data_IF_479072452640
#
_entry.id   IF_479072452640
#
_cell.length_a   1.000
_cell.length_b   1.000
_cell.length_c   1.000
_cell.angle_alpha   90.00
_cell.angle_beta   90.00
_cell.angle_gamma   90.00
#
_symmetry.space_group_name_H-M   'P 1'
#
loop_
_entity.id
_entity.type
_entity.pdbx_description
1 polymer ?
#
# COMPACT_ATOMS: atom_id res chain seq x y z
N UNK A 1 41.59 27.10 18.06
CA UNK A 1 40.05 26.93 18.07
C UNK A 1 39.66 27.50 17.23
N UNK A 2 39.23 26.06 16.23
CA UNK A 2 38.60 26.06 15.00
C UNK A 2 36.89 25.42 14.93
N UNK A 3 36.00 25.60 14.86
CA UNK A 3 34.67 24.91 14.94
C UNK A 3 34.49 24.13 13.33
N UNK A 4 34.74 23.16 13.72
CA UNK A 4 34.20 21.98 12.61
C UNK A 4 32.56 22.56 12.40
N UNK A 5 32.17 23.14 11.94
CA UNK A 5 30.70 23.12 11.77
C UNK A 5 30.63 22.29 10.33
N UNK A 6 30.20 20.38 10.94
CA UNK A 6 29.91 19.63 10.30
C UNK A 6 28.30 19.92 9.99
N UNK A 7 27.94 20.64 8.91
CA UNK A 7 26.16 20.68 8.17
C UNK A 7 26.25 19.32 7.99
N UNK A 8 25.53 18.13 8.90
CA UNK A 8 24.66 17.12 8.13
C UNK A 8 24.04 17.36 6.89
N UNK A 9 24.79 17.22 6.01
CA UNK A 9 23.75 17.37 4.90
C UNK A 9 22.26 15.87 4.92
N UNK A 10 21.15 16.35 5.42
CA UNK A 10 20.39 15.28 5.56
C UNK A 10 19.78 15.06 4.35
N UNK A 11 20.82 14.10 3.55
CA UNK A 11 20.14 13.64 2.35
C UNK A 11 19.21 12.53 2.85
N UNK A 12 18.25 12.25 1.39
CA UNK A 12 17.10 11.37 1.18
C UNK A 12 17.35 10.06 1.67
N UNK A 13 18.56 9.70 1.58
CA UNK A 13 19.29 8.27 2.21
C UNK A 13 18.92 7.93 3.23
N UNK A 14 19.14 9.48 4.55
CA UNK A 14 19.17 9.32 6.16
C UNK A 14 17.45 9.12 6.36
N UNK A 15 16.78 10.09 5.83
CA UNK A 15 15.30 10.06 5.91
C UNK A 15 14.37 8.62 5.68
N UNK A 16 15.13 7.92 4.52
CA UNK A 16 14.15 6.00 4.00
C UNK A 16 15.04 5.34 5.25
N UNK A 17 16.09 5.25 5.42
CA UNK A 17 16.89 4.74 6.92
C UNK A 17 15.48 4.86 8.01
N UNK A 18 15.84 6.16 8.43
CA UNK A 18 15.03 6.44 9.45
C UNK A 18 13.42 5.87 9.34
N UNK A 19 13.01 6.33 8.45
CA UNK A 19 11.06 5.51 8.22
C UNK A 19 11.15 4.26 7.99
N UNK A 20 11.86 3.52 7.78
CA UNK A 20 12.16 2.44 7.85
C UNK A 20 12.43 1.62 9.09
N UNK A 21 13.55 1.94 9.80
CA UNK A 21 13.63 1.93 11.48
C UNK A 21 12.35 2.17 12.14
N UNK A 22 11.88 3.27 12.14
CA UNK A 22 10.52 3.34 13.09
C UNK A 22 9.28 2.93 12.56
N UNK A 23 9.35 2.32 10.87
CA UNK A 23 8.16 0.88 11.02
C UNK A 23 8.19 -0.37 11.74
N UNK A 24 9.64 -0.66 11.41
CA UNK A 24 9.93 -2.14 11.82
C UNK A 24 10.19 -1.93 13.18
N UNK A 25 10.78 -0.91 14.44
CA UNK A 25 10.13 -0.96 15.83
C UNK A 25 8.83 -0.87 16.01
N UNK A 26 8.09 0.40 15.04
CA UNK A 26 6.20 -0.51 15.25
C UNK A 26 5.45 -1.81 15.68
N UNK A 27 6.30 -2.79 14.12
CA UNK A 27 6.02 -3.83 13.79
C UNK A 27 6.48 -4.64 14.99
N UNK A 28 7.47 -4.55 15.70
CA UNK A 28 8.27 -5.16 16.82
C UNK A 28 7.77 -4.73 17.80
N UNK A 29 7.01 -3.68 18.56
CA UNK A 29 6.09 -3.40 19.35
C UNK A 29 4.89 -3.86 19.45
N UNK A 30 4.19 -4.19 17.97
CA UNK A 30 2.73 -4.89 18.19
C UNK A 30 2.55 -6.15 18.01
N UNK A 31 3.83 -6.73 17.73
CA UNK A 31 4.20 -7.57 18.18
C UNK A 31 4.51 -8.38 19.47
N UNK A 32 4.84 -7.67 20.16
CA UNK A 32 5.77 -7.92 21.52
C UNK A 32 3.87 -7.88 22.85
N UNK A 33 3.60 -6.45 21.87
CA UNK A 33 1.69 -6.38 22.43
C UNK A 33 1.19 -7.66 22.17
N UNK A 34 0.89 -7.91 21.47
CA UNK A 34 0.24 -9.38 20.72
C UNK A 34 0.40 -10.20 21.99
N UNK A 35 1.60 -10.78 21.94
CA UNK A 35 2.45 -11.59 22.84
C UNK A 35 2.03 -11.37 24.15
N UNK A 36 1.69 -10.22 24.94
CA UNK A 36 1.62 -9.79 26.50
C UNK A 36 -0.59 -10.03 26.31
N UNK A 37 -0.51 -9.70 25.20
CA UNK A 37 -2.23 -10.09 25.76
C UNK A 37 -2.41 -11.69 25.66
N UNK A 38 -1.87 -11.93 24.46
CA UNK A 38 -2.05 -13.67 24.72
C UNK A 38 -1.92 -13.95 26.34
N UNK A 39 -0.53 -13.98 26.55
CA UNK A 39 -0.22 -14.46 27.97
C UNK A 39 -0.92 -14.20 29.38
N UNK A 40 -1.78 -12.61 29.10
CA UNK A 40 -2.17 -12.16 30.07
C UNK A 40 -3.79 -12.34 29.66
N UNK A 41 -4.12 -13.56 28.71
CA UNK A 41 -5.34 -14.06 28.69
C UNK A 41 -6.80 -12.33 28.50
N UNK A 42 -5.66 -11.44 27.50
CA UNK A 42 -6.54 -9.88 27.22
C UNK A 42 -7.00 -10.10 25.89
N UNK A 43 -8.27 -9.75 25.81
CA UNK A 43 -8.64 -9.61 24.03
C UNK A 43 -7.56 -8.42 23.66
N UNK A 44 -7.59 -8.20 22.63
CA UNK A 44 -6.83 -7.72 21.78
C UNK A 44 -7.31 -7.52 20.20
N UNK A 45 -7.46 -6.26 19.81
CA UNK A 45 -7.66 -5.78 18.53
C UNK A 45 -6.34 -5.96 17.80
N UNK A 46 -6.42 -6.92 16.82
CA UNK A 46 -5.32 -7.54 15.85
C UNK A 46 -5.17 -6.76 14.61
N UNK A 47 -3.99 -6.73 14.09
CA UNK A 47 -4.03 -6.29 12.59
C UNK A 47 -4.00 -7.34 11.66
N UNK A 48 -4.87 -7.91 11.29
CA UNK A 48 -4.93 -9.01 10.16
C UNK A 48 -4.69 -8.63 8.28
N UNK A 49 -4.25 -9.57 7.57
CA UNK A 49 -4.20 -9.54 6.37
C UNK A 49 -4.28 -10.79 6.07
N UNK A 50 -5.39 -11.71 5.64
CA UNK A 50 -5.62 -13.02 4.91
C UNK A 50 -4.79 -13.12 3.50
N UNK A 51 -3.91 -14.31 3.57
CA UNK A 51 -3.31 -14.43 2.24
C UNK A 51 -4.76 -14.83 1.53
N UNK A 52 -4.52 -14.06 0.12
CA UNK A 52 -5.41 -14.50 -0.92
C UNK A 52 -4.79 -16.05 -1.35
N UNK A 53 -6.27 -16.31 -2.35
CA UNK A 53 -5.71 -17.44 -3.13
C UNK A 53 -4.33 -17.27 -3.67
N UNK A 54 -3.33 -18.77 -3.32
CA UNK A 54 -2.43 -18.77 -3.97
C UNK A 54 -2.27 -19.04 -5.30
N UNK A 55 -2.17 -18.38 -6.36
CA UNK A 55 -2.03 -18.18 -7.69
C UNK A 55 -2.14 -19.58 -8.91
N UNK A 56 -2.33 -20.16 -9.26
CA UNK A 56 -2.26 -21.53 -9.47
C UNK A 56 -1.24 -21.64 -10.13
N UNK A 57 -0.49 -20.77 -11.09
CA UNK A 57 0.47 -20.23 -11.97
C UNK A 57 1.42 -19.32 -11.49
N UNK A 58 2.74 -19.51 -11.37
CA UNK A 58 3.75 -18.98 -11.30
C UNK A 58 3.97 -17.73 -11.88
N UNK A 59 4.10 -16.56 -11.38
CA UNK A 59 4.15 -14.80 -11.59
C UNK A 59 5.27 -14.57 -13.04
N UNK A 60 4.75 -14.06 -13.83
CA UNK A 60 5.48 -13.46 -14.75
C UNK A 60 6.67 -12.56 -14.00
N UNK A 61 7.98 -12.96 -14.82
CA UNK A 61 8.88 -12.39 -14.52
C UNK A 61 9.12 -11.28 -14.99
N UNK A 62 9.31 -10.46 -14.33
CA UNK A 62 9.09 -8.62 -14.89
C UNK A 62 10.92 -8.22 -14.68
N UNK A 63 11.05 -7.31 -15.73
CA UNK A 63 12.86 -6.76 -15.66
C UNK A 63 12.63 -5.79 -13.85
N UNK A 64 14.00 -5.87 -13.40
CA UNK A 64 14.07 -5.16 -11.95
C UNK A 64 13.64 -4.14 -12.22
N UNK A 65 14.14 -2.90 -12.71
CA UNK A 65 13.60 -1.72 -12.35
C UNK A 65 11.31 -1.92 -12.05
N UNK A 66 11.05 -3.02 -13.01
CA UNK A 66 9.33 -2.93 -12.89
C UNK A 66 8.60 -4.29 -11.94
N UNK A 67 9.48 -4.51 -11.26
CA UNK A 67 9.22 -5.87 -10.39
C UNK A 67 8.42 -5.87 -9.53
N UNK A 68 9.16 -4.35 -8.62
CA UNK A 68 8.86 -3.91 -7.34
C UNK A 68 7.46 -3.05 -7.33
N UNK A 69 7.64 -3.08 -8.64
CA UNK A 69 5.50 -2.09 -8.34
C UNK A 69 4.84 -3.62 -8.94
N UNK A 70 5.39 -4.06 -9.74
CA UNK A 70 4.54 -5.11 -9.91
C UNK A 70 3.88 -5.90 -9.13
N UNK A 71 5.09 -6.65 -8.27
CA UNK A 71 4.96 -7.33 -6.97
C UNK A 71 3.79 -6.80 -6.32
N UNK A 72 4.06 -5.34 -5.79
CA UNK A 72 3.33 -4.64 -4.91
C UNK A 72 1.94 -4.99 -5.34
N UNK A 73 1.44 -4.30 -6.92
CA UNK A 73 0.01 -4.67 -7.31
C UNK A 73 -0.30 -5.66 -7.78
N UNK A 74 0.32 -6.76 -7.51
CA UNK A 74 -0.08 -8.04 -7.79
C UNK A 74 -0.35 -8.96 -6.57
N UNK A 75 0.44 -8.25 -5.15
CA UNK A 75 0.12 -8.08 -3.95
C UNK A 75 -0.96 -7.49 -3.30
N UNK A 76 -1.55 -6.75 -3.59
CA UNK A 76 -2.57 -5.66 -3.41
C UNK A 76 -3.75 -6.63 -4.37
N UNK A 77 -3.78 -6.92 -5.78
CA UNK A 77 -4.76 -7.79 -6.48
C UNK A 77 -4.80 -8.71 -5.44
N UNK A 78 -4.16 -9.51 -5.10
CA UNK A 78 -3.62 -10.93 -4.61
C UNK A 78 -3.83 -11.26 -2.96
N UNK A 79 -4.00 -9.97 -2.59
CA UNK A 79 -4.09 -10.31 -0.69
C UNK A 79 -5.52 -9.71 -0.20
N UNK A 80 -6.07 -10.46 0.52
CA UNK A 80 -7.37 -10.01 1.22
C UNK A 80 -7.03 -8.75 2.12
N UNK A 81 -8.38 -7.63 1.77
CA UNK A 81 -8.21 -6.04 2.14
C UNK A 81 -7.62 -6.47 4.20
N UNK A 82 -6.06 -6.02 4.10
CA UNK A 82 -5.97 -5.53 5.78
C UNK A 82 -6.59 -5.09 6.61
N UNK A 83 -7.06 -5.99 7.59
CA UNK A 83 -8.39 -5.70 8.42
C UNK A 83 -7.94 -5.91 9.79
N UNK A 84 -9.29 -5.09 10.81
CA UNK A 84 -9.02 -5.60 12.25
C UNK A 84 -9.68 -6.41 12.61
N UNK A 85 -9.05 -7.54 13.41
CA UNK A 85 -9.75 -8.76 13.86
C UNK A 85 -9.56 -8.65 15.43
N UNK A 86 -10.56 -9.60 16.23
CA UNK A 86 -10.22 -9.80 17.97
C UNK A 86 -9.30 -11.29 17.47
N UNK A 87 -9.60 -11.89 16.56
CA UNK A 87 -9.01 -13.82 16.88
C UNK A 87 -7.25 -12.89 16.26
N UNK A 88 -6.67 -13.68 17.15
CA UNK A 88 -5.23 -13.49 17.03
C UNK A 88 -4.39 -14.14 15.75
N UNK A 89 -4.72 -13.78 14.39
CA UNK A 89 -4.41 -14.12 12.98
C UNK A 89 -3.03 -13.80 12.48
N UNK A 90 -2.41 -14.35 12.05
CA UNK A 90 -1.44 -14.12 11.17
C UNK A 90 -1.08 -13.15 10.33
N UNK A 91 -0.23 -12.07 9.90
CA UNK A 91 -0.45 -11.42 9.26
C UNK A 91 0.09 -11.68 7.81
N UNK A 92 -0.39 -12.23 6.54
CA UNK A 92 0.28 -12.24 5.61
C UNK A 92 0.67 -11.13 4.56
N UNK A 93 1.71 -11.12 3.84
CA UNK A 93 2.67 -10.67 3.39
C UNK A 93 3.74 -9.84 4.22
N UNK A 94 3.77 -10.00 5.41
CA UNK A 94 5.26 -9.54 6.04
C UNK A 94 5.84 -10.97 6.54
N UNK A 95 5.42 -12.12 6.96
CA UNK A 95 5.87 -13.35 7.50
C UNK A 95 5.86 -12.77 9.00
N UNK A 96 5.65 -11.94 9.94
CA UNK A 96 5.03 -12.16 11.40
C UNK A 96 4.08 -12.69 12.22
N UNK A 97 4.27 -12.93 13.42
CA UNK A 97 2.98 -13.60 14.32
C UNK A 97 1.91 -12.54 14.24
N UNK A 98 0.79 -12.85 15.06
CA UNK A 98 -0.42 -12.09 15.15
C UNK A 98 0.39 -10.79 15.69
N UNK A 99 -0.07 -9.40 15.14
CA UNK A 99 0.34 -7.99 15.75
C UNK A 99 -0.95 -7.37 16.42
N UNK A 100 -0.98 -6.92 17.28
CA UNK A 100 -2.19 -6.02 18.50
C UNK A 100 -1.91 -4.44 18.50
N UNK A 101 -2.79 -3.86 18.20
CA UNK A 101 -2.72 -2.15 17.74
C UNK A 101 -2.64 -1.65 19.51
N UNK A 102 -1.95 -0.64 20.15
CA UNK A 102 -2.04 -0.23 20.82
C UNK A 102 -0.65 1.02 21.42
N UNK A 103 -0.19 1.46 20.32
CA UNK A 103 0.78 1.95 19.77
C UNK A 103 1.25 2.90 19.19
N UNK A 104 0.15 3.29 18.67
CA UNK A 104 -0.50 4.78 17.79
C UNK A 104 -1.90 4.89 18.10
N UNK A 105 -1.97 6.10 19.40
CA UNK A 105 -3.32 6.04 20.06
C UNK A 105 -3.93 7.61 18.90
N UNK A 106 -3.18 8.09 18.34
CA UNK A 106 -3.78 9.63 17.48
C UNK A 106 -3.98 8.80 15.77
N UNK A 107 -3.77 7.23 15.56
CA UNK A 107 -3.91 6.48 14.62
C UNK A 107 -5.43 5.73 14.33
N UNK A 108 -5.99 5.61 14.86
CA UNK A 108 -7.71 5.41 15.22
C UNK A 108 -8.24 5.12 16.72
N UNK A 109 -9.44 5.25 16.65
CA UNK A 109 -10.46 5.06 17.74
C UNK A 109 -9.94 3.68 18.60
N UNK A 110 -9.51 2.42 17.37
CA UNK A 110 -9.09 1.05 17.77
C UNK A 110 -7.82 0.75 18.81
N UNK A 111 -6.94 1.47 18.50
CA UNK A 111 -5.52 2.05 18.94
C UNK A 111 -5.66 2.64 20.43
N UNK A 112 -6.39 3.81 20.45
CA UNK A 112 -6.85 4.21 21.93
C UNK A 112 -7.98 2.98 22.91
N UNK A 113 -8.64 1.87 22.32
CA UNK A 113 -9.10 1.30 23.58
C UNK A 113 -8.54 0.36 23.45
N UNK A 114 -7.37 -0.13 22.64
CA UNK A 114 -6.15 -0.97 22.80
C UNK A 114 -5.27 -0.44 24.31
N UNK A 115 -5.11 1.05 24.31
CA UNK A 115 -4.48 1.74 25.16
C UNK A 115 -4.77 1.43 26.76
N UNK A 116 -6.24 1.46 26.44
CA UNK A 116 -7.15 1.59 27.58
C UNK A 116 -7.14 0.24 27.98
N UNK A 117 -6.96 -0.80 27.06
CA UNK A 117 -7.18 -2.09 27.73
C UNK A 117 -5.72 -2.43 28.46
N UNK A 118 -4.47 -1.88 27.76
CA UNK A 118 -3.01 -2.28 28.36
C UNK A 118 -2.92 -1.29 29.38
N UNK A 119 -3.63 -0.18 29.63
CA UNK A 119 -3.67 0.33 31.15
C UNK A 119 -4.70 -0.33 32.43
N UNK A 120 -5.56 -1.13 31.50
CA UNK A 120 -6.16 -2.05 32.68
C UNK A 120 -5.40 -3.16 33.64
N UNK A 121 -4.07 -3.39 32.10
CA UNK A 121 -3.25 -4.83 32.74
C UNK A 121 -2.39 -4.20 34.51
N UNK A 122 -2.37 -2.95 33.77
CA UNK A 122 -1.20 -2.22 34.77
C UNK A 122 -1.93 -1.42 36.06
N UNK A 123 -2.96 -1.51 36.25
CA UNK A 123 -3.65 -1.49 37.47
C UNK A 123 -4.81 -0.33 37.02
N UNK A 124 -4.38 0.27 36.01
CA UNK A 124 -5.23 1.75 35.78
C UNK A 124 -6.79 1.65 34.86
N UNK A 125 -7.71 1.96 35.79
CA UNK A 125 -9.04 1.78 35.11
C UNK A 125 -9.16 0.15 34.84
N UNK A 126 -10.87 -0.05 34.39
CA UNK A 126 -11.66 -1.19 34.43
C UNK A 126 -10.98 -1.83 33.37
N UNK A 127 -10.88 -3.21 33.46
CA UNK A 127 -10.66 -3.83 32.06
C UNK A 127 -12.08 -3.58 31.29
N UNK A 128 -11.68 -3.43 29.63
CA UNK A 128 -12.72 -3.02 28.62
C UNK A 128 -13.64 -4.87 28.39
N UNK A 129 -14.89 -5.12 28.59
CA UNK A 129 -15.41 -5.98 28.52
C UNK A 129 -15.53 -6.55 26.86
N UNK A 130 -15.20 -7.60 26.83
CA UNK A 130 -14.93 -8.52 24.98
C UNK A 130 -16.56 -7.97 23.97
N UNK A 131 -17.66 -7.90 24.44
CA UNK A 131 -18.99 -7.19 24.17
C UNK A 131 -18.61 -5.93 23.57
N UNK A 132 -17.74 -5.25 24.85
CA UNK A 132 -18.07 -3.99 24.23
C UNK A 132 -16.60 -3.76 23.31
N UNK A 133 -15.40 -4.45 23.37
CA UNK A 133 -14.74 -4.29 21.73
C UNK A 133 -15.04 -4.83 20.76
N UNK A 134 -16.25 -5.55 20.71
CA UNK A 134 -17.03 -6.35 19.15
C UNK A 134 -18.11 -5.16 19.02
N UNK A 135 -18.35 -5.16 19.79
CA UNK A 135 -18.94 -3.63 19.36
C UNK A 135 -18.50 -2.26 18.60
N UNK A 136 -17.36 -1.97 19.82
CA UNK A 136 -16.32 -0.65 18.74
C UNK A 136 -15.93 -0.95 17.70
N UNK A 137 -15.80 -1.97 17.43
CA UNK A 137 -15.24 -2.82 16.23
C UNK A 137 -15.92 -2.79 15.43
N UNK A 138 -16.92 -3.75 15.22
CA UNK A 138 -18.28 -3.58 14.34
C UNK A 138 -18.61 -2.19 13.58
N UNK A 139 -18.84 -0.69 14.92
CA UNK A 139 -19.01 0.28 14.28
C UNK A 139 -17.70 1.01 13.51
N UNK A 140 -16.53 0.79 13.45
CA UNK A 140 -14.89 1.19 13.17
C UNK A 140 -14.78 0.31 11.79
N UNK A 141 -15.11 -0.63 11.72
CA UNK A 141 -14.49 -1.22 10.75
C UNK A 141 -15.61 -0.38 9.11
N UNK A 142 -16.62 -0.33 9.10
CA UNK A 142 -17.21 0.60 7.99
C UNK A 142 -16.89 2.11 7.62
N UNK A 143 -16.20 2.90 9.22
CA UNK A 143 -15.59 3.91 9.09
C UNK A 143 -14.50 4.18 8.49
N UNK A 144 -13.79 2.73 8.80
CA UNK A 144 -12.11 2.30 8.25
C UNK A 144 -12.15 2.18 6.63
N UNK A 145 -13.53 1.64 6.23
CA UNK A 145 -13.61 1.09 4.74
C UNK A 145 -13.73 2.54 3.89
N UNK A 146 -14.95 3.53 4.50
CA UNK A 146 -15.05 4.56 4.25
C UNK A 146 -14.16 5.19 3.80
N UNK A 147 -13.15 5.79 4.94
CA UNK A 147 -11.80 6.42 4.84
C UNK A 147 -11.31 5.83 3.65
N UNK A 148 -10.85 4.83 4.04
CA UNK A 148 -9.80 3.78 2.57
C UNK A 148 -10.39 4.46 1.23
N UNK A 149 -11.47 4.14 0.69
CA UNK A 149 -12.05 4.51 -0.77
C UNK A 149 -11.69 6.24 -0.40
N UNK A 150 -12.32 6.65 0.39
CA UNK A 150 -12.45 8.41 0.40
C UNK A 150 -10.80 8.47 -0.21
N UNK A 151 -10.21 7.81 0.50
CA UNK A 151 -8.32 8.18 0.68
C UNK A 151 -7.83 7.74 -1.34
N UNK A 152 -8.43 7.12 -1.48
CA UNK A 152 -7.99 6.44 -2.71
C UNK A 152 -8.71 6.52 -3.80
N UNK A 153 -9.85 7.29 -4.06
CA UNK A 153 -10.80 8.55 -4.66
C UNK A 153 -9.95 9.53 -4.96
N UNK A 154 -9.76 10.16 -3.56
CA UNK A 154 -8.93 11.67 -3.35
C UNK A 154 -7.46 11.22 -4.36
N UNK A 155 -6.86 10.51 -4.60
CA UNK A 155 -5.09 10.02 -4.81
C UNK A 155 -5.29 10.16 -6.35
N UNK A 156 -6.74 9.79 -6.72
CA UNK A 156 -7.15 9.26 -8.04
C UNK A 156 -7.37 10.47 -8.28
N UNK A 157 -8.17 11.38 -8.26
CA UNK A 157 -8.51 12.60 -8.68
C UNK A 157 -7.15 13.34 -8.73
N UNK A 158 -6.45 13.69 -7.74
CA UNK A 158 -5.36 14.44 -7.82
C UNK A 158 -3.87 13.99 -8.86
N UNK A 159 -4.30 12.84 -9.14
CA UNK A 159 -3.37 11.95 -10.72
C UNK A 159 -4.30 12.48 -11.84
N UNK A 160 -5.44 12.48 -11.76
CA UNK A 160 -6.04 12.85 -12.77
C UNK A 160 -6.20 13.94 -12.86
N UNK A 161 -5.98 14.88 -12.10
CA UNK A 161 -5.88 16.56 -12.00
C UNK A 161 -4.71 16.97 -12.60
N UNK A 162 -3.18 16.39 -12.15
CA UNK A 162 -2.44 16.68 -12.94
C UNK A 162 -2.21 15.95 -14.09
N UNK A 163 -2.48 15.14 -14.70
CA UNK A 163 -2.96 14.79 -16.14
C UNK A 163 -3.24 16.00 -17.30
N UNK A 164 -4.89 16.36 -16.51
CA UNK A 164 -5.36 17.20 -16.97
C UNK A 164 -4.56 18.37 -17.52
N UNK A 165 -3.72 19.13 -16.64
CA UNK A 165 -2.35 20.05 -17.02
C UNK A 165 -1.44 19.76 -17.97
N UNK A 166 -1.33 18.44 -18.06
CA UNK A 166 -0.20 17.50 -19.19
C UNK A 166 -0.59 16.94 -20.45
N UNK A 167 -1.45 17.35 -20.46
CA UNK A 167 -2.82 16.80 -22.01
C UNK A 167 -1.35 16.57 -23.18
N UNK A 168 -0.17 17.24 -23.13
CA UNK A 168 0.99 16.38 -24.17
C UNK A 168 1.92 15.86 -23.78
N UNK A 169 2.05 15.22 -22.12
CA UNK A 169 3.43 14.49 -22.19
C UNK A 169 2.85 13.30 -22.10
N UNK A 170 3.79 12.46 -22.22
CA UNK A 170 4.10 10.74 -22.65
C UNK A 170 4.46 10.26 -20.65
N UNK A 171 3.43 9.72 -20.65
CA UNK A 171 3.47 9.08 -19.43
C UNK A 171 3.91 7.92 -19.75
N UNK A 172 5.11 7.36 -18.62
CA UNK A 172 5.66 5.74 -19.00
C UNK A 172 5.08 4.89 -17.62
N UNK A 173 4.90 3.64 -18.39
CA UNK A 173 4.62 2.30 -17.33
C UNK A 173 4.71 0.88 -17.78
N UNK A 174 4.49 0.06 -17.13
CA UNK A 174 4.52 -1.36 -17.41
C UNK A 174 3.56 -2.09 -17.41
N UNK A 175 3.22 -3.09 -18.48
CA UNK A 175 2.13 -3.91 -18.63
C UNK A 175 2.02 -4.74 -17.82
N UNK A 176 0.55 -4.42 -16.82
CA UNK A 176 0.50 -5.59 -15.73
C UNK A 176 -0.03 -6.72 -16.33
N UNK A 177 -1.37 -6.50 -17.09
CA UNK A 177 -2.38 -7.43 -17.72
C UNK A 177 -2.61 -7.03 -19.17
N UNK A 178 -2.92 -8.16 -19.65
CA UNK A 178 -3.74 -7.57 -21.06
C UNK A 178 -4.92 -8.18 -20.66
N UNK A 179 -6.49 -7.26 -21.19
CA UNK A 179 -7.15 -7.39 -21.06
C UNK A 179 -8.28 -7.05 -22.28
N UNK A 180 -8.92 -8.36 -22.80
CA UNK A 180 -9.68 -7.69 -24.24
C UNK A 180 -8.59 -7.77 -25.07
N UNK A 181 -9.66 -5.76 -26.16
CA UNK A 181 -8.81 -5.30 -26.32
C UNK A 181 -7.52 -4.28 -26.46
N UNK A 182 -7.36 -4.16 -25.25
CA UNK A 182 -6.36 -3.60 -24.80
C UNK A 182 -5.16 -3.90 -23.22
N UNK A 183 -4.66 -3.03 -22.13
CA UNK A 183 -3.34 -3.52 -21.59
C UNK A 183 -4.17 -2.51 -20.61
N UNK A 184 -3.43 -3.15 -18.94
CA UNK A 184 -4.08 -2.78 -17.91
C UNK A 184 -2.08 -2.00 -17.88
N UNK A 185 -1.82 -0.78 -17.72
CA UNK A 185 -0.68 -0.50 -17.33
C UNK A 185 -0.42 0.53 -16.16
N UNK A 186 0.57 -0.25 -15.43
CA UNK A 186 1.20 0.58 -14.34
C UNK A 186 2.20 1.93 -14.52
N UNK A 187 1.43 3.25 -14.02
CA UNK A 187 2.51 4.55 -14.32
C UNK A 187 3.49 4.27 -13.90
N UNK A 188 4.46 4.84 -14.13
CA UNK A 188 5.87 4.70 -13.21
C UNK A 188 6.26 6.21 -12.25
N UNK A 189 5.58 7.46 -12.48
CA UNK A 189 5.59 8.57 -12.06
C UNK A 189 4.20 8.94 -11.11
N UNK A 190 3.56 8.31 -11.40
CA UNK A 190 1.76 8.14 -10.81
C UNK A 190 1.31 7.57 -10.44
N UNK A 191 0.96 7.11 -8.74
CA UNK A 191 0.50 5.84 -8.05
C UNK A 191 -1.05 5.53 -8.70
N UNK A 192 -0.87 5.26 -10.03
CA UNK A 192 -2.37 4.73 -10.66
C UNK A 192 -2.10 3.82 -11.92
N UNK A 193 -2.90 2.86 -12.14
CA UNK A 193 -3.46 2.18 -12.91
C UNK A 193 -4.07 2.59 -14.10
N UNK A 194 -3.93 2.30 -15.23
CA UNK A 194 -4.77 2.88 -16.34
C UNK A 194 -5.32 2.25 -17.76
N UNK A 195 -6.15 1.87 -18.05
CA UNK A 195 -6.60 0.91 -19.03
C UNK A 195 -5.90 1.80 -20.65
N UNK A 196 -4.97 1.07 -21.17
CA UNK A 196 -4.71 1.71 -22.65
C UNK A 196 -5.25 0.62 -23.84
N UNK A 197 -5.63 1.33 -24.72
CA UNK A 197 -6.15 0.15 -25.62
C UNK A 197 -4.79 0.02 -27.14
N UNK A 198 -5.26 -1.40 -27.24
CA UNK A 198 -3.88 -1.84 -27.94
C UNK A 198 -4.00 -1.71 -29.48
N UNK A 199 -4.20 -0.25 -29.42
CA UNK A 199 -4.21 0.81 -30.93
C UNK A 199 -3.11 0.69 -31.67
N UNK A 200 -2.97 0.58 -33.17
CA UNK A 200 -2.21 0.43 -34.06
C UNK A 200 -1.41 -0.62 -33.86
N UNK A 201 -1.72 -1.75 -33.79
CA UNK A 201 -1.35 -2.91 -33.78
C UNK A 201 -0.17 -3.03 -32.83
N UNK A 202 0.25 -2.48 -31.81
CA UNK A 202 0.64 -2.86 -30.59
C UNK A 202 0.46 -4.25 -29.59
N UNK A 203 1.65 -4.94 -30.11
CA UNK A 203 1.99 -6.69 -29.13
C UNK A 203 2.45 -6.70 -28.20
N UNK A 204 2.34 -5.94 -27.14
CA UNK A 204 2.62 -5.59 -25.71
C UNK A 204 2.54 -7.18 -24.79
N UNK A 205 3.25 -7.51 -24.27
CA UNK A 205 3.58 -8.31 -23.57
C UNK A 205 3.53 -8.35 -22.01
N UNK A 206 2.56 -8.93 -21.04
CA UNK A 206 3.01 -8.72 -19.42
C UNK A 206 4.13 -8.71 -19.70
N UNK A 207 4.79 -7.81 -18.53
CA UNK A 207 6.56 -7.48 -18.24
C UNK A 207 6.99 -6.17 -18.99
N UNK A 208 6.48 -6.02 -20.82
CA UNK A 208 7.19 -4.69 -21.53
C UNK A 208 6.78 -3.70 -20.47
N UNK A 209 7.39 -2.22 -21.06
CA UNK A 209 7.56 -1.04 -20.60
C UNK A 209 6.61 -0.34 -21.99
N UNK A 210 5.96 0.13 -21.33
CA UNK A 210 4.86 0.81 -22.90
C UNK A 210 5.34 2.81 -22.36
N UNK A 211 5.28 3.62 -23.34
CA UNK A 211 5.19 4.80 -23.32
C UNK A 211 4.09 5.14 -23.78
N UNK A 212 2.61 5.89 -23.06
CA UNK A 212 1.41 6.52 -23.80
C UNK A 212 1.17 7.95 -23.81
N UNK A 213 0.20 8.45 -24.92
CA UNK A 213 0.28 9.56 -24.95
C UNK A 213 -1.08 10.10 -24.31
N UNK A 214 -1.21 11.00 -23.15
CA UNK A 214 -2.64 11.44 -22.52
C UNK A 214 -3.17 12.42 -23.61
N UNK A 215 -4.46 11.72 -23.72
CA UNK A 215 -5.03 12.50 -24.77
C UNK A 215 -6.13 13.31 -24.50
N UNK A 216 -6.90 12.78 -23.58
CA UNK A 216 -7.91 13.53 -23.01
C UNK A 216 -7.86 12.72 -21.34
N UNK A 217 -8.64 13.78 -20.33
CA UNK A 217 -8.86 13.50 -19.29
C UNK A 217 -9.88 14.39 -18.93
N UNK A 218 -10.98 13.71 -18.26
CA UNK A 218 -12.15 14.17 -17.40
C UNK A 218 -12.27 13.73 -16.12
N UNK A 219 -11.46 14.83 -15.44
CA UNK A 219 -11.30 14.60 -14.00
C UNK A 219 -12.77 14.25 -13.07
N UNK A 220 -13.60 15.22 -13.53
CA UNK A 220 -15.18 15.24 -12.37
C UNK A 220 -16.18 13.64 -13.03
N UNK A 221 -15.52 12.99 -13.91
CA UNK A 221 -16.29 11.88 -14.58
C UNK A 221 -14.89 10.71 -14.31
N UNK A 222 -13.67 10.67 -13.81
CA UNK A 222 -13.04 9.89 -13.22
C UNK A 222 -12.64 8.94 -14.51
N UNK A 223 -12.06 9.74 -15.69
CA UNK A 223 -11.94 8.94 -16.59
C UNK A 223 -10.74 9.69 -17.17
N UNK A 224 -9.33 8.61 -18.09
CA UNK A 224 -8.25 9.44 -18.58
C UNK A 224 -8.33 7.94 -19.87
N UNK A 225 -8.27 9.26 -20.97
CA UNK A 225 -7.95 7.89 -22.27
C UNK A 225 -6.33 8.37 -22.60
N UNK A 226 -5.97 6.81 -22.48
CA UNK A 226 -4.43 7.39 -23.66
C UNK A 226 -4.42 6.62 -24.71
N UNK A 227 -3.68 7.03 -25.58
CA UNK A 227 -3.52 6.99 -27.00
C UNK A 227 -1.81 6.74 -27.56
N UNK A 228 -1.79 6.22 -28.49
CA UNK A 228 -0.20 6.09 -29.40
C UNK A 228 0.71 5.52 -28.51
N UNK A 229 0.73 4.05 -27.68
CA UNK A 229 0.80 3.59 -26.65
C UNK A 229 2.02 2.74 -27.90
N UNK A 230 3.67 3.36 -27.41
CA UNK A 230 4.80 2.30 -28.16
C UNK A 230 5.91 1.73 -26.93
N UNK A 231 6.06 0.41 -26.97
CA UNK A 231 6.98 -0.29 -26.49
C UNK A 231 8.00 0.72 -26.35
N UNK A 232 8.15 0.82 -25.10
CA UNK A 232 10.28 1.21 -24.85
C UNK A 232 10.96 -0.09 -25.19
N UNK A 233 12.03 0.50 -25.77
CA UNK A 233 13.43 -0.56 -26.05
C UNK A 233 14.01 -1.10 -24.42
N UNK A 234 13.96 -2.48 -24.29
CA UNK A 234 14.60 -2.24 -22.94
C UNK A 234 16.09 -1.57 -22.54
N UNK A 235 15.96 -0.77 -21.63
CA UNK A 235 17.26 0.03 -20.70
C UNK A 235 18.69 -0.81 -21.01
N UNK A 236 19.36 -0.12 -21.75
CA UNK A 236 20.30 -1.27 -22.19
C UNK A 236 20.97 -0.75 -20.90
N UNK A 237 21.47 -1.71 -20.42
CA UNK A 237 22.42 -1.82 -18.85
C UNK A 237 23.89 -0.98 -19.03
N UNK A 238 23.74 0.12 -18.73
CA UNK A 238 24.92 1.03 -19.17
C UNK A 238 25.92 0.57 -18.77
N UNK A 239 27.13 0.16 -19.52
CA UNK A 239 28.25 -0.01 -19.00
C UNK A 239 29.42 1.40 -18.52
N UNK A 240 29.30 1.27 -17.53
CA UNK A 240 29.73 1.96 -16.46
C UNK A 240 29.88 2.11 -15.46
#
# INVERSE_FOLDING_TARGET
MQATGGDVACGRSNTENAHTIDHELHRLGEEALAAICAREHVVAVHRSRMPAVTPTEPWPQMPQDGAALFRRWQMEGHCASAGLQLEATPHAGDGTGPRALGLDPGGSSAELIMQRQLLSLVGVGPRIENEHLEESFRRQQPCTEAARAALSEGRRYWCLKWLSEHLTLRVTGWVAARRGAGYLVLLDELPMSAWVPADNGLSARVGDRVTVANSRVHVRGDEVIFTDPRIEPPLESGSG
#
